data_IF_326603683170
#
_entry.id   IF_326603683170
#
_cell.length_a   1.000
_cell.length_b   1.000
_cell.length_c   1.000
_cell.angle_alpha   90.00
_cell.angle_beta   90.00
_cell.angle_gamma   90.00
#
_symmetry.space_group_name_H-M   'P 1'
#
loop_
_entity.id
_entity.type
_entity.pdbx_description
1 polymer ?
#
# COMPACT_ATOMS: atom_id res chain seq x y z
N UNK A 1 -0.22 20.06 12.83
CA UNK A 1 0.37 19.67 12.27
C UNK A 1 0.90 20.13 11.05
N UNK A 2 0.98 20.68 11.09
CA UNK A 2 1.67 20.28 9.37
C UNK A 2 2.80 21.70 9.69
N UNK A 3 2.67 22.45 10.59
CA UNK A 3 3.71 23.76 10.52
C UNK A 3 5.09 22.73 10.46
N UNK A 4 4.68 21.60 11.58
CA UNK A 4 6.66 21.56 11.94
C UNK A 4 6.83 20.40 10.81
N UNK A 5 5.77 20.01 9.81
CA UNK A 5 5.87 19.14 9.28
C UNK A 5 6.95 20.27 7.81
N UNK A 6 6.10 21.10 7.76
CA UNK A 6 6.68 21.89 6.61
C UNK A 6 8.28 22.53 7.22
N UNK A 7 8.66 22.75 8.08
CA UNK A 7 9.90 22.78 8.80
C UNK A 7 10.96 21.98 8.63
N UNK A 8 10.52 20.81 8.78
CA UNK A 8 11.25 19.68 8.61
C UNK A 8 11.36 19.43 7.00
N UNK A 9 10.45 19.72 6.54
CA UNK A 9 10.93 19.75 4.86
C UNK A 9 12.14 20.43 4.69
N UNK A 10 11.71 21.55 5.00
CA UNK A 10 12.72 22.60 4.51
C UNK A 10 14.34 22.16 4.97
N UNK A 11 14.10 21.58 5.71
CA UNK A 11 15.85 21.00 6.60
C UNK A 11 16.23 19.82 5.32
N UNK A 12 15.26 19.05 4.99
CA UNK A 12 14.92 18.08 3.92
C UNK A 12 15.77 18.37 3.08
N UNK A 13 14.78 19.67 2.72
CA UNK A 13 15.75 20.12 1.07
C UNK A 13 17.46 20.48 1.48
N UNK A 14 17.98 20.49 2.75
CA UNK A 14 19.43 20.84 2.79
C UNK A 14 20.53 19.73 2.83
N UNK A 15 19.27 18.15 3.00
CA UNK A 15 20.08 17.10 2.87
C UNK A 15 19.73 16.10 1.88
N UNK A 16 20.66 16.10 1.19
CA UNK A 16 20.68 15.37 -0.20
C UNK A 16 20.32 14.32 0.03
N UNK A 17 20.82 13.40 1.27
CA UNK A 17 20.60 12.19 1.48
C UNK A 17 19.03 11.78 1.59
N UNK A 18 18.18 12.98 1.77
CA UNK A 18 16.54 12.31 1.70
C UNK A 18 16.22 12.07 0.56
N UNK A 19 16.82 12.38 -0.55
CA UNK A 19 15.96 11.81 -1.55
C UNK A 19 16.49 10.49 -2.09
N UNK A 20 17.07 9.77 -1.04
CA UNK A 20 16.93 8.13 -1.31
C UNK A 20 16.12 7.58 -0.95
N UNK A 21 15.00 8.29 0.23
CA UNK A 21 13.49 7.50 0.82
C UNK A 21 12.80 7.39 -0.48
N UNK A 22 12.27 6.06 -0.88
CA UNK A 22 11.74 5.59 -2.02
C UNK A 22 10.17 6.14 -1.23
N UNK A 23 9.45 6.78 -2.48
CA UNK A 23 8.22 7.49 -2.22
C UNK A 23 7.07 6.01 -2.78
N UNK A 24 6.36 6.20 -2.35
CA UNK A 24 4.96 4.94 -2.67
C UNK A 24 3.91 5.47 -2.99
N UNK A 25 3.58 5.67 -4.25
CA UNK A 25 2.39 6.51 -4.63
C UNK A 25 1.27 5.33 -4.74
N UNK A 26 0.31 5.65 -4.10
CA UNK A 26 -1.01 4.38 -3.31
C UNK A 26 -2.54 5.54 -4.17
N UNK A 27 -2.72 4.48 -4.90
CA UNK A 27 -4.08 5.16 -5.04
C UNK A 27 -5.17 3.85 -6.02
N UNK A 28 -6.53 4.22 -6.07
CA UNK A 28 -7.38 5.72 -5.29
C UNK A 28 -7.13 5.28 -3.63
N UNK A 29 -6.83 6.86 -3.52
CA UNK A 29 -7.28 7.13 -1.77
C UNK A 29 -8.55 6.09 -1.10
N UNK A 30 -9.51 6.40 -1.68
CA UNK A 30 -10.80 5.70 -1.18
C UNK A 30 -11.57 5.34 -2.24
N UNK A 31 -12.39 4.35 -1.99
CA UNK A 31 -13.09 3.63 -3.53
C UNK A 31 -14.27 3.19 -2.50
N UNK A 32 -15.31 3.29 -2.88
CA UNK A 32 -16.37 2.68 -3.18
C UNK A 32 -16.72 1.72 -3.90
N UNK A 33 -17.24 0.35 -3.52
CA UNK A 33 -17.65 -0.31 -4.13
C UNK A 33 -18.64 -1.43 -3.40
N UNK A 34 -19.12 -2.74 -4.17
CA UNK A 34 -20.80 -3.36 -3.31
C UNK A 34 -19.99 -5.07 -3.28
N UNK A 35 -20.39 -5.60 -2.60
CA UNK A 35 -20.14 -7.10 -2.23
C UNK A 35 -20.18 -7.33 -3.74
N UNK A 36 -19.19 -8.36 -3.69
CA UNK A 36 -19.41 -9.42 -4.86
C UNK A 36 -17.86 -8.83 -6.21
N UNK A 37 -18.09 -7.11 -5.97
CA UNK A 37 -17.30 -6.78 -6.91
C UNK A 37 -15.92 -6.91 -7.14
N UNK A 38 -14.80 -6.85 -7.94
CA UNK A 38 -13.49 -6.88 -8.21
C UNK A 38 -12.63 -5.71 -8.35
N UNK A 39 -12.38 -5.57 -7.29
CA UNK A 39 -10.96 -3.99 -7.66
C UNK A 39 -10.04 -4.27 -7.32
N UNK A 40 -8.88 -3.08 -7.90
CA UNK A 40 -7.44 -3.53 -7.55
C UNK A 40 -6.90 -1.99 -6.97
N UNK A 41 -6.18 -1.98 -6.00
CA UNK A 41 -5.62 -0.99 -5.92
C UNK A 41 -4.21 -0.86 -6.49
N UNK A 42 -3.27 0.16 -6.54
CA UNK A 42 -2.35 0.17 -7.22
C UNK A 42 -1.38 0.82 -6.29
N UNK A 43 0.10 0.60 -6.58
CA UNK A 43 1.29 1.31 -5.76
C UNK A 43 2.13 1.36 -7.00
N UNK A 44 2.94 2.55 -6.96
CA UNK A 44 3.94 3.28 -7.73
C UNK A 44 5.22 3.39 -6.81
N UNK A 45 6.05 2.86 -7.67
CA UNK A 45 7.26 3.22 -6.51
C UNK A 45 8.26 4.13 -7.44
N UNK A 46 8.84 5.34 -6.38
CA UNK A 46 9.67 6.17 -7.36
C UNK A 46 11.25 5.05 -7.59
N UNK A 47 11.52 4.27 -7.65
CA UNK A 47 12.87 3.93 -7.48
C UNK A 47 12.43 2.50 -7.79
N UNK A 48 13.33 1.27 -8.37
CA UNK A 48 13.17 0.28 -8.30
C UNK A 48 13.21 -0.35 -7.48
N UNK A 49 12.52 -0.86 -6.81
CA UNK A 49 12.13 -1.86 -5.71
C UNK A 49 12.02 -3.67 -5.96
N UNK A 50 11.86 -3.57 -7.17
CA UNK A 50 11.92 -5.06 -6.93
C UNK A 50 10.98 -5.89 -7.00
N UNK A 51 10.97 -7.13 -6.17
CA UNK A 51 9.47 -7.40 -5.74
C UNK A 51 9.70 -7.38 -4.22
N UNK A 52 10.23 -6.10 -3.80
CA UNK A 52 10.67 -6.06 -2.07
C UNK A 52 9.44 -5.08 -1.59
N UNK A 53 8.28 -5.58 -1.81
CA UNK A 53 6.47 -4.95 -1.50
C UNK A 53 5.63 -5.99 -0.92
N UNK A 54 5.05 -5.28 -0.12
CA UNK A 54 4.05 -6.27 0.95
C UNK A 54 2.59 -5.53 0.17
N UNK A 55 1.89 -6.03 0.74
CA UNK A 55 0.26 -5.55 0.94
C UNK A 55 -0.40 -5.60 2.54
N UNK A 56 -0.72 -4.75 3.33
CA UNK A 56 -1.15 -4.57 4.42
C UNK A 56 -2.52 -4.25 4.55
N UNK A 57 -3.18 -5.32 5.61
CA UNK A 57 -4.93 -4.62 5.87
C UNK A 57 -4.65 -4.58 7.22
N UNK A 58 -5.52 -2.98 7.67
CA UNK A 58 -5.15 -2.17 8.44
C UNK A 58 -6.78 -2.68 9.17
N UNK A 59 -7.14 -3.53 9.69
CA UNK A 59 -8.70 -3.60 10.55
C UNK A 59 -9.14 -2.26 11.46
N UNK A 60 -10.63 -2.24 11.09
CA UNK A 60 -10.88 -1.11 12.36
C UNK A 60 -10.38 -1.02 13.88
N UNK A 61 -9.66 -1.83 14.38
CA UNK A 61 -9.53 -1.59 15.65
C UNK A 61 -8.07 -1.38 15.18
N UNK A 62 -7.24 -1.63 14.63
CA UNK A 62 -6.05 -0.86 14.39
C UNK A 62 -4.75 -2.06 14.35
N UNK A 63 -5.36 -3.06 13.88
CA UNK A 63 -4.71 -4.39 13.76
C UNK A 63 -3.94 -4.37 12.21
N UNK A 64 -2.74 -4.52 12.23
CA UNK A 64 -2.45 -4.39 10.97
C UNK A 64 -1.76 -6.02 10.47
N UNK A 65 -2.79 -6.28 9.31
CA UNK A 65 -2.05 -7.60 8.61
C UNK A 65 -1.30 -7.88 7.69
N UNK A 66 -0.34 -8.51 7.31
CA UNK A 66 -0.18 -8.89 5.95
C UNK A 66 -0.45 -9.88 4.89
N UNK A 67 -1.11 -9.92 4.17
CA UNK A 67 -1.98 -9.84 3.07
C UNK A 67 -0.63 -10.48 1.95
N UNK A 68 -0.09 -10.23 1.40
CA UNK A 68 0.65 -10.73 0.08
C UNK A 68 2.33 -10.17 0.70
N UNK A 69 3.44 -10.84 0.65
CA UNK A 69 4.57 -10.70 0.54
C UNK A 69 5.29 -10.81 -0.80
N UNK A 70 6.40 -10.54 -1.08
CA UNK A 70 7.28 -10.54 -1.74
C UNK A 70 6.56 -10.18 -3.09
N UNK A 71 5.24 -8.89 -3.43
CA UNK A 71 4.71 -8.83 -4.52
C UNK A 71 3.60 -9.50 -4.65
N UNK A 72 4.02 -11.21 -4.50
CA UNK A 72 2.77 -11.92 -5.33
C UNK A 72 2.70 -12.96 -4.63
N UNK A 73 3.13 -12.72 -3.03
CA UNK A 73 2.89 -14.61 -2.14
C UNK A 73 1.88 -13.95 -0.89
N UNK A 74 1.16 -14.94 -0.94
CA UNK A 74 -0.10 -15.13 -0.50
C UNK A 74 0.42 -15.41 1.09
N UNK A 75 -0.10 -14.35 2.32
CA UNK A 75 0.22 -15.32 3.62
C UNK A 75 -0.38 -15.69 3.78
N UNK A 76 0.11 -16.99 4.70
CA UNK A 76 -0.84 -18.24 4.90
C UNK A 76 -2.34 -17.68 5.87
N UNK A 77 -3.24 -18.25 5.39
CA UNK A 77 -4.61 -17.89 6.21
C UNK A 77 -4.92 -17.43 5.44
N UNK A 78 -4.60 -16.08 4.71
CA UNK A 78 -5.33 -15.19 3.64
C UNK A 78 -5.89 -15.88 2.55
N UNK A 79 -7.52 -15.75 2.56
CA UNK A 79 -7.89 -15.93 1.16
C UNK A 79 -7.86 -15.68 0.04
N UNK A 80 -7.67 -17.05 -0.86
CA UNK A 80 -7.87 -16.54 -2.46
C UNK A 80 -7.89 -15.63 -3.09
N UNK A 81 -9.00 -15.12 -3.06
CA UNK A 81 -9.49 -13.62 -3.88
C UNK A 81 -8.74 -12.44 -4.01
N UNK A 82 -7.61 -12.89 -2.99
CA UNK A 82 -6.46 -11.77 -2.76
C UNK A 82 -5.46 -12.10 -3.25
N UNK A 83 -5.10 -11.20 -4.64
CA UNK A 83 -3.35 -11.45 -5.18
C UNK A 83 -2.77 -10.20 -5.55
N UNK A 84 -1.67 -10.62 -5.47
CA UNK A 84 -0.81 -9.04 -5.92
C UNK A 84 -0.07 -9.51 -7.22
N UNK A 85 -0.08 -8.44 -7.42
CA UNK A 85 1.05 -8.19 -9.36
C UNK A 85 2.00 -7.39 -9.38
N UNK A 86 2.49 -7.33 -10.19
CA UNK A 86 3.23 -6.22 -10.41
C UNK A 86 3.78 -5.65 -12.59
N UNK A 87 3.72 -4.63 -12.87
CA UNK A 87 4.19 -4.25 -13.80
C UNK A 87 5.10 -3.06 -14.25
N UNK A 88 5.84 -2.87 -14.26
CA UNK A 88 7.32 -2.49 -14.10
C UNK A 88 7.42 -1.75 -12.35
N UNK A 89 7.32 -0.68 -12.41
CA UNK A 89 7.25 0.09 -11.25
C UNK A 89 5.94 0.36 -10.38
N UNK A 90 4.35 -0.63 -10.93
CA UNK A 90 2.99 -0.56 -10.75
C UNK A 90 2.73 -1.54 -9.76
N UNK A 91 2.56 -1.77 -8.50
CA UNK A 91 2.26 -3.29 -8.08
C UNK A 91 0.83 -2.73 -7.30
N UNK A 92 -0.04 -4.08 -8.00
CA UNK A 92 -1.15 -3.81 -7.78
C UNK A 92 -1.54 -5.22 -6.92
N UNK A 93 -2.28 -4.59 -6.20
CA UNK A 93 -3.80 -5.74 -5.06
C UNK A 93 -5.02 -5.96 -6.11
N UNK A 94 -5.29 -7.00 -6.11
CA UNK A 94 -6.75 -7.62 -6.77
C UNK A 94 -7.54 -8.19 -5.60
N UNK A 95 -8.58 -7.85 -5.70
CA UNK A 95 -9.71 -8.55 -4.96
C UNK A 95 -10.47 -9.23 -5.66
N UNK A 96 -10.85 -10.22 -6.10
CA UNK A 96 -11.64 -10.76 -7.13
C UNK A 96 -12.83 -10.84 -6.71
N UNK A 97 -13.59 -10.85 -5.48
CA UNK A 97 -14.88 -10.72 -5.12
C UNK A 97 -14.86 -10.17 -3.86
N UNK A 98 -15.26 -9.06 -3.73
CA UNK A 98 -15.40 -8.34 -2.13
C UNK A 98 -16.60 -8.89 -1.48
N UNK A 99 -15.50 -9.35 -0.16
CA UNK A 99 -16.82 -9.83 1.53
C UNK A 99 -16.85 -8.51 2.02
N UNK A 100 -17.47 -9.04 3.39
CA UNK A 100 -17.99 -7.41 4.17
C UNK A 100 -16.45 -7.39 4.69
N UNK A 101 -16.22 -8.45 5.24
CA UNK A 101 -14.87 -8.13 6.17
C UNK A 101 -13.73 -7.15 5.50
N UNK A 102 -13.93 -7.54 3.82
CA UNK A 102 -12.38 -6.29 2.73
C UNK A 102 -12.71 -5.34 2.81
N UNK A 103 -14.01 -4.74 3.56
CA UNK A 103 -14.08 -3.34 3.81
C UNK A 103 -13.45 -2.65 4.77
N UNK A 104 -12.27 -2.23 4.46
CA UNK A 104 -11.24 -1.90 5.42
C UNK A 104 -10.13 -0.83 4.84
N UNK A 105 -9.05 -0.31 5.72
CA UNK A 105 -7.84 0.08 4.73
C UNK A 105 -6.70 -1.06 4.29
N UNK A 106 -6.33 -0.26 3.19
CA UNK A 106 -5.28 -1.14 3.06
C UNK A 106 -3.54 -0.17 2.13
N UNK A 107 -2.90 -0.82 2.79
CA UNK A 107 -1.18 -0.16 2.74
C UNK A 107 -0.55 -1.55 1.68
N UNK A 108 -0.03 -0.11 1.02
CA UNK A 108 1.62 -1.24 0.40
C UNK A 108 3.11 -0.42 1.43
N UNK A 109 3.89 -1.26 1.35
CA UNK A 109 5.05 -1.20 2.17
C UNK A 109 5.65 -1.69 1.21
N UNK A 110 7.26 -0.98 1.02
CA UNK A 110 8.67 -1.38 0.48
C UNK A 110 9.26 -1.26 1.44
N UNK A 111 10.19 -2.31 1.23
CA UNK A 111 11.58 -2.87 1.97
C UNK A 111 12.67 -3.18 1.42
N UNK A 112 12.59 -2.63 0.64
CA UNK A 112 13.80 -2.75 -0.84
C UNK A 112 15.38 -1.98 0.00
N UNK A 113 14.82 -0.97 0.27
CA UNK A 113 16.11 0.12 0.99
C UNK A 113 15.59 0.73 2.38
N UNK A 114 16.53 0.96 3.10
CA UNK A 114 15.59 1.42 4.43
C UNK A 114 15.90 3.14 4.18
N UNK A 115 14.70 4.07 5.03
CA UNK A 115 13.86 4.05 5.40
C UNK A 115 12.84 3.02 4.78
N UNK A 116 12.15 2.15 5.24
CA UNK A 116 11.43 1.19 4.68
C UNK A 116 9.95 2.73 4.44
N UNK A 117 9.05 2.47 3.33
CA UNK A 117 7.89 3.21 3.88
C UNK A 117 6.78 3.24 3.02
N UNK A 118 5.54 3.32 3.36
CA UNK A 118 4.05 2.76 2.51
C UNK A 118 3.79 3.61 1.89
N UNK A 119 2.77 3.38 1.17
CA UNK A 119 1.78 4.00 0.83
C UNK A 119 1.07 4.55 1.71
N UNK A 120 0.04 5.85 0.78
CA UNK A 120 -0.91 6.54 1.74
C UNK A 120 -2.12 5.85 2.14
N UNK A 121 -2.18 4.95 1.46
CA UNK A 121 -3.43 4.09 2.10
C UNK A 121 -4.49 3.92 1.63
N UNK A 122 -5.43 3.58 1.06
CA UNK A 122 -7.03 2.93 0.44
C UNK A 122 -7.85 2.95 0.97
N UNK A 123 -9.00 3.60 1.55
CA UNK A 123 -10.18 3.21 2.11
C UNK A 123 -10.87 2.18 1.66
N UNK A 124 -11.28 1.18 1.65
CA UNK A 124 -12.32 -0.05 0.80
C UNK A 124 -13.46 0.68 1.68
N UNK A 125 -14.60 1.47 0.67
CA UNK A 125 -16.14 1.78 1.40
C UNK A 125 -16.93 0.86 0.83
N UNK A 126 -18.33 0.13 1.46
CA UNK A 126 -19.11 -0.04 0.82
C UNK A 126 -20.14 0.90 0.10
N UNK A 127 -20.55 0.63 -0.97
CA UNK A 127 -21.82 1.02 -1.39
C UNK A 127 -23.03 1.49 -1.20
#
# INVERSE_FOLDING_TARGET
MRAPAQIFGFLLLLFPGTRCDIQMTQSPSSLSASLGERVSLTCRASQDIGNSLNWLQQEPDGTIKRLIYATSSLDSGVPKRFSGSRSGSDYSLTISSLESEDFVDYYCLQYASFPWTFGGGTKLEIK
#
